data_IF_330718321763
#
_entry.id   IF_330718321763
#
_cell.length_a   1.000
_cell.length_b   1.000
_cell.length_c   1.000
_cell.angle_alpha   90.00
_cell.angle_beta   90.00
_cell.angle_gamma   90.00
#
_symmetry.space_group_name_H-M   'P 1'
#
loop_
_entity.id
_entity.type
_entity.pdbx_description
1 polymer ?
#
# COMPACT_ATOMS: atom_id res chain seq x y z
N UNK A 1 -6.21 -6.74 14.09
CA UNK A 1 -5.78 -7.51 12.86
C UNK A 1 -5.27 -6.45 11.56
N UNK A 2 -6.06 -5.70 10.71
CA UNK A 2 -5.73 -5.00 9.37
C UNK A 2 -5.43 -3.30 10.86
N UNK A 3 -5.51 -2.89 11.38
CA UNK A 3 -4.59 -1.70 11.98
C UNK A 3 -3.34 -1.89 12.63
N UNK A 4 -2.90 -2.95 13.18
CA UNK A 4 -2.04 -3.60 13.42
C UNK A 4 -0.91 -3.68 11.74
N UNK A 5 -1.48 -3.92 10.57
CA UNK A 5 -1.18 -4.51 9.59
C UNK A 5 -0.30 -2.67 8.93
N UNK A 6 -1.47 -2.25 9.18
CA UNK A 6 -1.52 -0.38 8.37
C UNK A 6 -0.76 0.42 9.22
N UNK A 7 -1.10 0.15 10.80
CA UNK A 7 0.00 1.29 11.85
C UNK A 7 1.59 0.74 12.25
N UNK A 8 1.98 -0.35 12.61
CA UNK A 8 2.47 -1.19 12.90
C UNK A 8 3.86 -1.72 12.10
N UNK A 9 2.98 -1.83 10.75
CA UNK A 9 3.42 -2.53 9.92
C UNK A 9 3.93 -4.17 9.84
N UNK A 10 3.76 -4.76 10.57
CA UNK A 10 3.70 -6.05 11.52
C UNK A 10 3.37 -7.32 9.98
N UNK A 11 4.00 -8.46 9.69
CA UNK A 11 4.01 -9.11 8.70
C UNK A 11 2.71 -9.99 9.48
N UNK A 12 2.02 -10.46 7.71
CA UNK A 12 0.66 -11.49 7.86
C UNK A 12 0.70 -12.22 8.78
N UNK A 13 2.16 -13.24 8.80
CA UNK A 13 2.33 -14.03 9.51
C UNK A 13 2.50 -13.92 11.32
N UNK A 14 3.48 -12.12 11.60
CA UNK A 14 3.20 -12.51 12.71
C UNK A 14 1.83 -11.92 13.61
N UNK A 15 0.74 -11.02 12.42
CA UNK A 15 -0.84 -11.16 12.81
C UNK A 15 -1.72 -12.12 13.21
N UNK A 16 -1.20 -13.07 12.28
CA UNK A 16 -1.55 -13.96 12.24
C UNK A 16 -1.62 -15.07 13.29
N UNK A 17 -0.11 -15.07 13.79
CA UNK A 17 -0.40 -15.65 15.26
C UNK A 17 -1.02 -15.60 16.31
N UNK A 18 -1.33 -13.56 16.34
CA UNK A 18 -1.85 -13.18 17.54
C UNK A 18 -3.38 -13.67 17.40
N UNK A 19 -3.97 -14.17 16.26
CA UNK A 19 -5.47 -13.96 15.79
C UNK A 19 -5.45 -15.81 15.75
N UNK A 20 -4.16 -16.36 16.12
CA UNK A 20 -4.58 -17.81 15.80
C UNK A 20 -5.06 -18.22 14.31
N UNK A 21 -4.79 -17.31 12.87
CA UNK A 21 -5.15 -17.75 11.90
C UNK A 21 -4.26 -17.84 11.04
N UNK A 22 -4.11 -18.71 10.24
CA UNK A 22 -3.54 -18.59 9.08
C UNK A 22 -3.05 -17.61 8.36
N UNK A 23 -2.14 -17.58 8.03
CA UNK A 23 -1.21 -16.81 6.85
C UNK A 23 -2.11 -16.02 6.01
N UNK A 24 -2.33 -17.04 4.98
CA UNK A 24 -3.42 -16.74 3.80
C UNK A 24 -4.76 -16.35 4.58
N UNK A 25 -5.43 -16.73 5.23
CA UNK A 25 -6.66 -16.57 6.05
C UNK A 25 -6.19 -14.73 6.33
N UNK A 26 -5.28 -14.48 7.03
CA UNK A 26 -4.88 -13.37 7.53
C UNK A 26 -4.71 -12.04 6.32
N UNK A 27 -4.07 -12.20 5.16
CA UNK A 27 -3.96 -11.89 4.25
C UNK A 27 -5.52 -11.26 3.56
N UNK A 28 -6.51 -12.11 3.13
CA UNK A 28 -8.03 -12.56 2.74
C UNK A 28 -8.30 -11.31 3.27
N UNK A 29 -8.85 -11.37 4.41
CA UNK A 29 -9.21 -10.28 5.28
C UNK A 29 -8.73 -9.24 5.47
N UNK A 30 -7.49 -9.51 5.36
CA UNK A 30 -6.84 -7.33 5.62
C UNK A 30 -6.90 -7.12 4.21
N UNK A 31 -7.09 -7.51 2.90
CA UNK A 31 -7.16 -7.26 1.71
C UNK A 31 -8.82 -6.76 1.50
N UNK A 32 -9.90 -7.70 1.92
CA UNK A 32 -11.02 -7.50 1.80
C UNK A 32 -11.88 -5.75 2.37
N UNK A 33 -10.82 -5.87 3.44
CA UNK A 33 -10.82 -4.81 4.51
C UNK A 33 -10.29 -3.29 3.32
N UNK A 34 -9.50 -3.63 3.34
CA UNK A 34 -8.65 -2.59 2.53
C UNK A 34 -9.53 -1.95 1.32
N UNK A 35 -9.69 -3.03 0.73
CA UNK A 35 -10.53 -2.98 -0.48
C UNK A 35 -12.30 -2.16 -0.51
N UNK A 36 -12.76 -2.66 0.98
CA UNK A 36 -13.93 -2.15 1.17
C UNK A 36 -13.85 -0.43 1.79
N UNK A 37 -12.59 0.09 2.21
CA UNK A 37 -12.09 1.01 2.75
C UNK A 37 -12.10 1.89 1.52
N UNK A 38 -11.77 1.77 0.40
CA UNK A 38 -11.00 2.68 -0.45
C UNK A 38 -12.13 2.58 -1.43
N UNK A 39 -13.28 1.50 -1.42
CA UNK A 39 -14.64 1.80 -2.19
C UNK A 39 -15.44 2.86 -1.53
N UNK A 40 -14.88 3.06 -0.66
CA UNK A 40 -16.20 3.80 0.51
C UNK A 40 -16.04 5.40 0.58
N UNK A 41 -17.14 6.51 0.43
CA UNK A 41 -16.80 7.82 -0.76
C UNK A 41 -16.44 8.59 0.49
N UNK A 42 -16.31 8.46 1.95
CA UNK A 42 -16.49 8.98 2.97
C UNK A 42 -14.95 8.53 3.04
N UNK A 43 -13.87 7.88 2.54
CA UNK A 43 -12.47 7.78 3.04
C UNK A 43 -12.20 7.93 1.70
N UNK A 44 -12.82 8.18 0.38
CA UNK A 44 -12.36 8.95 -0.87
C UNK A 44 -12.11 10.18 -0.47
N UNK A 45 -10.54 10.82 -1.09
CA UNK A 45 -10.18 12.09 -0.83
C UNK A 45 -11.20 12.87 -2.23
N UNK A 46 -11.33 14.07 -1.65
CA UNK A 46 -12.04 14.91 -3.05
C UNK A 46 -11.16 15.06 -4.30
N UNK A 47 -11.71 15.12 -5.16
CA UNK A 47 -11.05 15.33 -5.91
C UNK A 47 -9.86 16.93 -6.04
N UNK A 48 -8.42 16.69 -6.61
CA UNK A 48 -7.40 17.69 -6.34
C UNK A 48 -8.00 18.69 -6.32
N UNK A 49 -9.07 19.09 -7.49
CA UNK A 49 -9.98 20.63 -7.61
C UNK A 49 -10.55 20.85 -6.09
N UNK A 50 -11.19 20.08 -5.39
CA UNK A 50 -12.14 20.51 -4.31
C UNK A 50 -10.95 20.63 -3.19
N UNK A 51 -9.84 20.55 -2.91
CA UNK A 51 -9.04 20.37 -1.71
C UNK A 51 -8.54 21.69 -1.52
N UNK A 52 -9.00 22.67 -2.70
CA UNK A 52 -8.43 23.97 -3.17
C UNK A 52 -9.55 24.82 -2.68
N UNK A 53 -10.60 24.37 -2.92
CA UNK A 53 -11.69 25.44 -2.43
C UNK A 53 -12.70 25.20 -1.37
N UNK A 54 -12.15 24.15 -0.47
CA UNK A 54 -12.48 24.23 1.06
C UNK A 54 -11.87 25.69 1.88
N UNK A 55 -13.13 26.04 2.21
CA UNK A 55 -13.18 27.10 3.06
C UNK A 55 -12.29 26.69 4.83
N UNK A 56 -11.44 25.68 4.76
CA UNK A 56 -11.16 25.22 6.00
C UNK A 56 -9.50 25.94 6.00
N UNK A 57 -8.55 26.21 6.81
CA UNK A 57 -8.32 26.43 7.42
C UNK A 57 -6.62 25.47 7.42
N UNK A 58 -5.87 25.59 6.69
CA UNK A 58 -4.79 24.53 6.52
C UNK A 58 -3.75 25.11 7.14
N UNK A 59 -3.30 24.10 8.22
CA UNK A 59 -1.75 24.35 8.86
C UNK A 59 -1.00 23.71 7.61
N UNK A 60 -0.34 24.68 6.44
CA UNK A 60 0.11 23.88 5.43
C UNK A 60 1.76 24.43 6.54
N UNK A 61 2.30 23.23 7.04
CA UNK A 61 3.79 22.71 7.41
C UNK A 61 4.81 22.35 5.93
N UNK A 62 5.41 23.52 5.25
CA UNK A 62 6.23 23.09 4.12
C UNK A 62 7.32 22.40 4.97
N UNK A 63 7.35 21.50 4.27
CA UNK A 63 8.74 20.22 4.48
C UNK A 63 9.39 20.39 3.29
N UNK A 64 10.65 20.67 3.18
CA UNK A 64 11.72 20.80 2.50
C UNK A 64 12.01 18.83 2.34
N UNK A 65 11.62 18.60 1.77
CA UNK A 65 12.08 17.04 1.30
C UNK A 65 13.16 17.05 0.16
N UNK A 66 14.70 16.85 1.55
CA UNK A 66 15.80 17.15 0.62
C UNK A 66 15.73 15.52 -0.01
N UNK A 67 15.50 15.49 -1.72
CA UNK A 67 15.71 14.43 -2.14
C UNK A 67 17.20 14.02 -2.41
N UNK A 68 17.61 13.33 -1.68
CA UNK A 68 18.96 12.57 -1.98
C UNK A 68 19.01 11.63 -3.33
N UNK A 69 19.71 11.92 -4.47
CA UNK A 69 20.25 11.39 -5.68
C UNK A 69 20.12 9.95 -5.31
N UNK A 70 19.42 9.24 -5.78
CA UNK A 70 19.06 7.89 -5.86
C UNK A 70 19.26 7.84 -7.44
N UNK A 71 19.98 6.72 -7.66
CA UNK A 71 20.08 6.50 -9.24
C UNK A 71 18.41 5.80 -9.80
N UNK A 72 17.69 6.49 -9.94
CA UNK A 72 16.38 5.71 -10.24
C UNK A 72 16.68 4.75 -11.66
N UNK A 73 16.56 3.66 -11.79
CA UNK A 73 16.57 2.95 -12.74
C UNK A 73 15.94 3.90 -14.19
N UNK A 74 16.20 4.10 -14.98
CA UNK A 74 15.66 4.41 -16.37
C UNK A 74 14.84 3.73 -16.79
N UNK A 75 13.74 3.63 -17.07
CA UNK A 75 12.01 3.16 -17.47
C UNK A 75 13.06 2.70 -19.25
N UNK A 76 13.43 1.73 -19.79
CA UNK A 76 13.74 0.90 -20.85
C UNK A 76 12.34 0.52 -21.66
N UNK A 77 12.40 0.95 -22.51
CA UNK A 77 11.09 0.56 -23.57
C UNK A 77 11.39 -1.01 -23.69
N UNK A 78 10.63 -2.19 -22.81
CA UNK A 78 10.70 -3.46 -23.09
C UNK A 78 11.77 -4.27 -22.76
N UNK A 79 11.46 -4.54 -21.35
CA UNK A 79 11.85 -5.97 -20.98
C UNK A 79 11.11 -6.96 -20.16
N UNK A 80 9.95 -7.35 -20.76
CA UNK A 80 9.05 -8.19 -20.67
C UNK A 80 9.79 -9.17 -20.17
N UNK A 81 9.41 -9.60 -18.67
CA UNK A 81 10.14 -10.73 -18.10
C UNK A 81 9.43 -11.83 -18.06
N UNK A 82 9.49 -12.57 -18.87
CA UNK A 82 8.96 -14.15 -19.01
C UNK A 82 9.51 -14.60 -17.65
N UNK A 83 8.93 -14.60 -16.93
CA UNK A 83 9.66 -16.03 -15.48
C UNK A 83 9.22 -17.28 -15.96
N UNK A 84 9.83 -18.19 -17.03
CA UNK A 84 9.41 -19.26 -17.55
C UNK A 84 9.83 -20.11 -16.10
N UNK A 85 9.00 -20.91 -15.63
CA UNK A 85 9.02 -22.10 -14.66
C UNK A 85 10.48 -22.65 -14.74
N UNK A 86 11.68 -23.05 -14.33
CA UNK A 86 12.39 -23.63 -14.39
C UNK A 86 11.77 -25.10 -13.92
N UNK A 87 11.67 -26.05 -14.61
CA UNK A 87 11.35 -27.33 -14.45
C UNK A 87 12.38 -28.07 -14.43
N UNK A 88 12.93 -28.05 -12.88
CA UNK A 88 13.72 -29.27 -12.38
C UNK A 88 13.18 -30.52 -12.55
N UNK A 89 13.53 -31.26 -13.61
CA UNK A 89 13.76 -32.73 -13.79
C UNK A 89 15.25 -33.54 -12.75
N UNK A 90 14.62 -34.12 -11.86
CA UNK A 90 15.89 -35.40 -11.14
C UNK A 90 15.11 -36.42 -11.15
#
# INVERSE_FOLDING_TARGET
MTLEYVREYRTYFHVSQGYGLSENTTYDIIKWIENTLIKHPNFALPGCKALLKSDVEYEVVLIDATETPIDRPKKGKNKQKNNNKKSIIR
#
